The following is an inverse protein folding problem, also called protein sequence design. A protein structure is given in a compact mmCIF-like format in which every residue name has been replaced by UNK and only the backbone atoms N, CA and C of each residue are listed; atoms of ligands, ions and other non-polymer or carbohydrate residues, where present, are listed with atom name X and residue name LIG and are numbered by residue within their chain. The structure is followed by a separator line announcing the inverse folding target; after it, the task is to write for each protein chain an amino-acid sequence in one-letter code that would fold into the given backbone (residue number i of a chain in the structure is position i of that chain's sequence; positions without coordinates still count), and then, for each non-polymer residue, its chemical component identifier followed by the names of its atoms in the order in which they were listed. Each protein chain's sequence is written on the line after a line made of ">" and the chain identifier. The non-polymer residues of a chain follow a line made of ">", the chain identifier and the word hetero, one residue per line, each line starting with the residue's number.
data_IF_130411440283
#
_entry.id   IF_130411440283
#
_cell.length_a   1.000
_cell.length_b   1.000
_cell.length_c   1.000
_cell.angle_alpha   90.00
_cell.angle_beta   90.00
_cell.angle_gamma   90.00
#
_symmetry.space_group_name_H-M   'P 1'
#
loop_
_entity.id
_entity.type
_entity.pdbx_description
1 polymer ?
#
# COMPACT_ATOMS: atom_id res chain seq x y z
N UNK A 1 6.23 7.61 -0.69
CA UNK A 1 5.22 6.38 0.26
C UNK A 1 5.37 7.19 1.35
N UNK A 2 3.99 6.38 1.99
CA UNK A 2 3.88 6.12 3.37
C UNK A 2 3.64 4.87 4.18
N UNK A 3 4.99 4.46 5.06
CA UNK A 3 4.76 3.09 5.76
C UNK A 3 4.16 3.27 6.53
N UNK A 4 3.04 2.48 6.55
CA UNK A 4 1.63 2.38 7.76
C UNK A 4 1.70 0.97 8.91
N UNK A 5 3.15 -0.29 8.35
CA UNK A 5 2.90 -0.96 8.96
C UNK A 5 3.77 -0.99 9.79
N UNK A 6 3.62 -1.57 11.08
CA UNK A 6 4.23 -1.33 12.29
C UNK A 6 5.68 -2.49 12.09
N UNK A 7 6.10 -3.30 10.76
CA UNK A 7 7.08 -4.36 10.96
C UNK A 7 7.39 -3.09 9.95
N UNK A 8 7.62 -1.97 9.26
CA UNK A 8 8.65 -0.95 8.73
C UNK A 8 9.09 -1.57 7.43
N UNK A 9 8.60 -2.75 6.84
CA UNK A 9 9.10 -3.51 5.60
C UNK A 9 9.47 -2.23 4.72
N UNK A 10 8.63 -1.63 4.36
CA UNK A 10 8.79 -0.37 3.15
C UNK A 10 10.13 0.38 3.91
N UNK A 11 10.03 0.94 5.22
CA UNK A 11 11.51 1.53 5.48
C UNK A 11 12.68 1.18 5.80
N UNK A 12 12.58 -0.58 5.81
CA UNK A 12 13.78 -1.25 4.96
C UNK A 12 14.26 -1.24 4.29
N UNK A 13 13.27 -1.39 3.02
CA UNK A 13 13.73 -1.77 2.00
C UNK A 13 13.69 -0.13 0.84
N UNK A 14 13.65 0.34 1.29
CA UNK A 14 14.11 1.88 0.66
C UNK A 14 15.01 2.42 2.02
N UNK A 15 16.18 1.60 2.74
CA UNK A 15 16.84 2.01 3.59
C UNK A 15 16.75 3.41 4.42
N UNK A 16 15.88 3.63 4.89
CA UNK A 16 15.36 4.71 5.24
C UNK A 16 15.61 4.36 6.67
N UNK A 17 15.90 3.01 7.53
CA UNK A 17 15.60 3.66 9.23
C UNK A 17 16.55 4.14 9.83
N UNK A 18 18.03 5.07 9.27
CA UNK A 18 19.36 5.29 9.43
C UNK A 18 19.41 5.80 10.46
N UNK A 19 18.31 6.42 11.55
CA UNK A 19 18.31 7.83 13.02
C UNK A 19 17.08 6.95 13.42
N UNK A 20 17.36 6.50 14.67
CA UNK A 20 16.62 6.43 16.22
C UNK A 20 15.86 7.78 16.48
N UNK A 21 16.23 8.60 16.03
CA UNK A 21 15.69 10.03 16.54
C UNK A 21 14.85 10.89 15.50
N UNK A 22 14.56 10.01 14.29
CA UNK A 22 13.76 10.33 13.54
C UNK A 22 12.52 10.46 13.68
N UNK A 23 11.43 11.35 13.26
CA UNK A 23 10.07 11.35 13.64
C UNK A 23 9.83 10.43 12.26
N UNK A 24 8.49 9.54 12.39
CA UNK A 24 7.75 8.30 12.06
C UNK A 24 6.42 8.85 11.82
N UNK A 25 5.16 7.86 10.77
CA UNK A 25 4.35 8.15 10.59
C UNK A 25 3.59 8.20 12.36
N UNK A 26 4.32 6.91 13.37
CA UNK A 26 3.29 7.43 14.81
C UNK A 26 3.46 8.44 15.11
N UNK A 27 4.88 9.09 15.34
CA UNK A 27 4.96 10.55 16.28
C UNK A 27 3.63 11.67 15.48
N UNK A 28 3.78 11.16 14.48
CA UNK A 28 2.79 12.23 13.23
C UNK A 28 1.44 11.77 13.78
N UNK A 29 0.99 10.73 14.18
CA UNK A 29 -0.18 10.17 14.53
C UNK A 29 -0.73 10.83 15.45
N UNK A 30 -0.12 10.00 16.53
CA UNK A 30 -0.31 10.14 17.85
C UNK A 30 0.07 11.48 18.78
N UNK A 31 1.39 12.18 18.34
CA UNK A 31 2.28 13.03 19.16
C UNK A 31 2.22 14.46 18.36
N UNK A 32 1.25 14.61 17.14
CA UNK A 32 1.05 15.69 16.56
C UNK A 32 2.00 16.61 15.62
N UNK A 33 3.29 15.58 15.53
CA UNK A 33 4.02 15.92 14.68
C UNK A 33 4.02 16.45 13.72
N UNK A 34 4.46 17.39 12.82
CA UNK A 34 3.49 17.72 11.30
C UNK A 34 4.52 16.77 10.23
N UNK A 35 3.72 16.29 9.53
CA UNK A 35 4.28 15.06 8.76
C UNK A 35 5.78 15.67 7.87
N UNK A 36 5.52 16.38 7.84
CA UNK A 36 6.88 17.16 6.85
C UNK A 36 8.56 16.99 7.45
N UNK A 37 8.20 17.00 8.91
CA UNK A 37 9.36 16.68 9.61
C UNK A 37 9.62 15.39 9.75
N UNK A 38 8.76 14.57 9.21
CA UNK A 38 8.46 12.83 8.91
C UNK A 38 9.02 12.54 7.58
N UNK A 39 9.42 13.76 6.85
CA UNK A 39 9.68 12.60 6.02
C UNK A 39 11.22 13.03 5.43
N UNK A 40 11.39 11.16 5.30
CA UNK A 40 12.60 11.54 4.47
C UNK A 40 13.03 11.27 2.65
N UNK A 41 14.02 12.21 2.25
CA UNK A 41 13.85 12.11 1.04
C UNK A 41 14.95 11.64 0.62
N UNK A 42 14.42 10.66 -0.54
CA UNK A 42 15.28 9.35 -1.20
C UNK A 42 16.25 10.08 -2.56
N UNK A 43 17.58 10.40 -2.72
CA UNK A 43 17.89 11.13 -3.89
C UNK A 43 17.62 9.94 -5.51
N UNK A 44 17.29 8.58 -5.22
CA UNK A 44 17.62 7.72 -6.37
C UNK A 44 16.39 6.30 -6.09
N UNK A 45 15.11 6.40 -6.35
CA UNK A 45 14.79 6.88 -7.52
C UNK A 45 13.80 7.84 -6.21
N UNK A 46 13.03 9.08 -7.67
CA UNK A 46 12.34 10.88 -6.90
C UNK A 46 11.32 10.47 -6.16
N UNK A 47 11.29 9.25 -4.59
CA UNK A 47 10.62 8.73 -4.10
C UNK A 47 10.91 9.29 -2.78
N UNK A 48 10.41 10.19 -1.55
CA UNK A 48 10.31 10.47 -0.17
C UNK A 48 9.36 9.56 0.20
N UNK A 49 10.22 9.06 1.88
CA UNK A 49 9.01 8.21 2.55
C UNK A 49 8.80 8.88 3.75
N UNK A 50 7.95 8.02 3.85
CA UNK A 50 7.15 8.52 5.75
C UNK A 50 7.40 7.46 6.82
N UNK A 51 8.81 7.36 7.33
CA UNK A 51 9.06 5.79 7.84
C UNK A 51 8.18 5.29 8.72
N UNK A 52 7.88 3.76 9.33
CA UNK A 52 7.63 3.18 10.54
C UNK A 52 8.87 2.67 11.29
N UNK A 53 7.90 2.56 12.40
CA UNK A 53 8.61 1.70 12.98
C UNK A 53 7.87 0.96 14.53
N UNK A 54 8.29 -0.03 14.92
CA UNK A 54 7.48 -0.66 15.64
C UNK A 54 6.27 0.19 17.06
N UNK A 55 6.81 1.09 17.45
CA UNK A 55 5.64 2.01 18.39
C UNK A 55 4.52 2.07 17.82
N UNK A 56 4.16 1.94 16.31
CA UNK A 56 3.15 1.80 15.18
C UNK A 56 1.98 1.11 15.85
N UNK A 57 3.12 -0.43 15.96
CA UNK A 57 1.63 -1.54 16.91
C UNK A 57 0.85 -1.37 17.73
N UNK A 58 0.92 -0.42 18.93
CA UNK A 58 0.22 0.08 20.00
C UNK A 58 -0.72 1.15 19.22
N UNK A 59 -0.80 1.94 18.03
CA UNK A 59 -1.64 3.38 17.55
C UNK A 59 -2.85 2.63 17.70
N UNK A 60 -3.27 1.29 17.10
CA UNK A 60 -4.52 1.00 17.15
C UNK A 60 -5.44 1.43 18.68
N UNK A 61 -4.78 0.99 19.79
CA UNK A 61 -5.37 1.15 20.99
C UNK A 61 -5.15 2.16 21.35
N UNK A 62 -4.14 3.21 21.16
CA UNK A 62 -4.20 4.56 21.42
C UNK A 62 -5.41 5.23 20.65
N UNK A 63 -5.65 5.37 19.36
CA UNK A 63 -6.55 5.51 18.76
C UNK A 63 -7.99 5.00 19.42
N UNK A 64 -8.11 4.01 19.58
CA UNK A 64 -9.24 3.49 20.41
C UNK A 64 -9.96 4.28 21.18
N UNK A 65 -8.96 4.86 22.01
CA UNK A 65 -9.54 5.59 23.21
C UNK A 65 -9.71 7.33 23.09
N UNK A 66 -9.58 7.26 21.73
CA UNK A 66 -9.95 9.11 21.28
C UNK A 66 -11.25 8.68 20.60
N UNK A 67 -12.01 10.19 21.75
CA UNK A 67 -13.62 10.24 21.57
C UNK A 67 -14.52 10.38 20.21
N UNK A 68 -13.96 11.18 19.45
CA UNK A 68 -13.61 11.31 18.14
C UNK A 68 -13.14 11.63 16.84
N UNK A 69 -12.84 11.91 15.68
CA UNK A 69 -11.64 12.10 14.65
C UNK A 69 -10.68 10.92 14.40
N UNK A 70 -10.70 10.05 15.38
CA UNK A 70 -10.31 8.63 14.67
C UNK A 70 -9.58 8.35 14.29
N UNK A 71 -10.66 8.12 13.11
CA UNK A 71 -10.40 7.58 11.50
C UNK A 71 -9.38 8.78 10.44
N UNK A 72 -9.47 9.91 11.19
CA UNK A 72 -9.71 10.94 10.16
C UNK A 72 -7.75 11.75 10.61
N UNK A 73 -6.86 10.98 11.33
CA UNK A 73 -5.50 11.58 11.46
C UNK A 73 -4.37 11.17 10.55
N UNK A 74 -4.53 10.09 9.59
CA UNK A 74 -4.20 10.32 8.02
C UNK A 74 -4.45 11.44 7.17
N UNK A 75 -5.80 11.26 7.06
CA UNK A 75 -6.37 12.04 6.36
C UNK A 75 -6.10 13.97 6.32
N UNK A 76 -6.28 14.21 7.56
CA UNK A 76 -5.80 15.70 8.31
C UNK A 76 -3.92 15.69 8.21
N UNK A 77 -3.04 14.70 8.22
CA UNK A 77 -1.65 14.83 8.30
C UNK A 77 -1.44 15.15 7.33
N UNK A 78 -1.66 14.42 5.83
CA UNK A 78 -1.20 14.46 4.52
C UNK A 78 -1.77 16.01 3.94
N UNK A 79 -3.34 16.40 4.41
CA UNK A 79 -3.91 17.12 3.65
C UNK A 79 -2.14 18.40 3.06
N UNK A 80 -1.55 19.19 4.24
CA UNK A 80 -0.58 20.28 4.27
C UNK A 80 0.62 19.46 2.55
N UNK A 81 0.46 18.32 2.36
CA UNK A 81 1.96 18.13 1.79
C UNK A 81 0.79 17.51 -0.06
N UNK A 82 -0.19 17.14 0.21
CA UNK A 82 -0.66 16.44 -0.81
C UNK A 82 -0.53 17.10 -2.40
N UNK A 83 -0.89 18.08 -2.45
CA UNK A 83 -0.57 18.69 -3.78
C UNK A 83 0.88 18.81 -4.37
N UNK A 84 1.87 18.45 -3.29
CA UNK A 84 3.41 18.45 -3.65
C UNK A 84 3.72 17.09 -4.32
N UNK A 85 2.87 16.32 -4.16
CA UNK A 85 3.43 14.95 -4.84
C UNK A 85 2.40 14.54 -6.03
N UNK A 86 2.61 14.20 -6.93
CA UNK A 86 1.74 12.97 -7.89
C UNK A 86 1.26 11.82 -7.55
N UNK A 87 1.81 11.22 -6.70
CA UNK A 87 1.42 10.38 -6.04
C UNK A 87 1.67 10.30 -4.43
N UNK A 88 0.91 9.65 -3.28
CA UNK A 88 1.33 9.54 -2.51
C UNK A 88 0.48 8.21 -1.97
N UNK A 89 1.44 7.10 -2.12
CA UNK A 89 1.09 5.81 -1.57
C UNK A 89 1.03 5.39 -0.15
N UNK A 90 0.73 4.79 0.48
CA UNK A 90 0.17 4.02 1.94
C UNK A 90 0.49 2.42 1.67
N UNK A 91 1.39 2.01 2.41
CA UNK A 91 1.60 0.50 2.05
C UNK A 91 1.38 0.34 3.95
N UNK A 92 0.31 -0.33 3.28
CA UNK A 92 -1.14 -0.81 4.75
C UNK A 92 -0.51 -2.04 5.15
N UNK A 93 -1.10 -1.97 7.38
CA UNK A 93 -0.93 -3.83 7.30
C UNK A 93 -1.97 -4.84 6.93
N UNK A 94 -1.36 -6.14 6.66
CA UNK A 94 -2.58 -6.45 6.73
C UNK A 94 -3.65 -7.56 7.35
N UNK A 95 -3.89 -6.10 8.42
CA UNK A 95 -5.38 -5.94 9.40
C UNK A 95 -6.22 -5.50 8.62
N UNK A 96 -7.68 -5.73 9.63
CA UNK A 96 -8.87 -4.68 9.81
C UNK A 96 -8.82 -3.48 10.37
N UNK A 97 -7.55 -3.25 10.98
CA UNK A 97 -7.92 -1.86 12.32
C UNK A 97 -8.37 -0.69 12.02
N UNK A 98 -8.00 0.05 12.96
CA UNK A 98 -8.04 1.56 12.33
C UNK A 98 -7.27 2.17 11.94
N UNK A 99 -5.92 1.51 12.10
CA UNK A 99 -4.88 1.87 11.10
C UNK A 99 -5.50 1.97 9.27
N UNK A 100 -5.68 1.12 8.88
CA UNK A 100 -6.22 0.55 7.69
C UNK A 100 -7.60 1.59 7.52
N UNK A 101 -8.14 2.00 8.17
CA UNK A 101 -9.57 2.70 8.37
C UNK A 101 -9.40 4.16 8.26
N UNK A 102 -8.11 4.57 8.74
CA UNK A 102 -7.54 5.42 8.38
C UNK A 102 -6.63 6.17 7.06
N UNK A 103 -6.17 5.13 6.70
CA UNK A 103 -5.65 4.82 5.57
C UNK A 103 -6.71 4.48 4.30
N UNK A 104 -7.29 3.69 4.30
CA UNK A 104 -8.92 4.17 3.11
C UNK A 104 -10.11 5.09 3.78
N UNK A 105 -10.25 6.16 4.89
CA UNK A 105 -10.33 7.18 5.42
C UNK A 105 -9.44 8.63 4.06
N UNK A 106 -8.36 8.39 3.92
CA UNK A 106 -7.38 9.48 3.82
C UNK A 106 -7.51 8.79 2.00
N UNK A 107 -7.53 7.92 1.61
CA UNK A 107 -7.41 7.75 0.03
C UNK A 107 -8.25 7.77 -0.98
N UNK A 108 -7.74 8.36 -2.35
CA UNK A 108 -8.42 8.45 -3.09
C UNK A 108 -9.21 7.17 -3.80
N UNK A 109 -7.99 6.64 -3.70
CA UNK A 109 -8.55 4.86 -4.18
C UNK A 109 -8.07 3.65 -3.46
N UNK A 110 -8.18 2.94 -3.81
CA UNK A 110 -7.56 1.55 -3.38
C UNK A 110 -7.12 0.85 -4.53
N UNK A 111 -5.82 0.46 -4.23
CA UNK A 111 -5.21 -1.30 -5.10
C UNK A 111 -5.42 -2.01 -3.99
N UNK A 112 -5.74 -3.42 -4.68
CA UNK A 112 -6.21 -4.63 -4.02
C UNK A 112 -4.77 -5.64 -4.42
N UNK A 113 -3.70 -5.92 -3.67
CA UNK A 113 -2.92 -6.67 -3.97
C UNK A 113 -3.26 -8.20 -3.61
N UNK A 114 -3.47 -9.23 -4.57
CA UNK A 114 -4.22 -10.62 -4.20
C UNK A 114 -3.06 -11.61 -4.58
N UNK A 115 -2.84 -12.74 -3.44
CA UNK A 115 -1.89 -13.93 -3.81
C UNK A 115 -3.12 -14.62 -4.51
N UNK A 116 -2.36 -15.56 -5.71
CA UNK A 116 -3.03 -16.76 -6.15
C UNK A 116 -3.20 -17.60 -5.21
N UNK A 117 -3.88 -18.00 -4.17
CA UNK A 117 -3.56 -19.04 -3.26
C UNK A 117 -4.96 -19.19 -2.63
N UNK A 118 -5.47 -20.40 -2.34
CA UNK A 118 -6.87 -21.11 -1.98
C UNK A 118 -7.82 -19.83 -1.19
N UNK A 119 -7.38 -19.09 -0.41
CA UNK A 119 -8.00 -17.80 0.56
C UNK A 119 -8.42 -16.40 -0.34
N UNK A 120 -7.78 -16.35 -1.57
CA UNK A 120 -7.78 -15.49 -2.43
C UNK A 120 -9.28 -14.36 -1.96
N UNK A 121 -10.13 -15.14 -2.99
CA UNK A 121 -11.72 -14.88 -2.76
C UNK A 121 -12.15 -14.16 -1.65
N UNK A 122 -12.02 -15.28 -0.22
CA UNK A 122 -12.40 -14.81 0.56
C UNK A 122 -11.96 -13.68 1.58
N UNK A 123 -10.64 -13.48 1.07
CA UNK A 123 -9.83 -12.41 1.58
C UNK A 123 -10.12 -10.62 1.07
N UNK A 124 -10.39 -10.84 -0.22
CA UNK A 124 -11.22 -9.86 -0.77
C UNK A 124 -12.45 -9.70 -0.66
N UNK A 125 -13.26 -10.49 -0.41
CA UNK A 125 -14.58 -10.35 -0.12
C UNK A 125 -14.62 -9.60 1.81
N UNK A 126 -14.26 -10.24 2.38
CA UNK A 126 -13.74 -9.07 3.61
C UNK A 126 -13.53 -7.76 3.72
N UNK A 127 -12.17 -7.64 2.79
CA UNK A 127 -12.13 -5.90 2.31
C UNK A 127 -13.21 -5.49 1.76
N UNK A 128 -13.74 -5.89 0.83
CA UNK A 128 -14.50 -5.07 0.08
C UNK A 128 -15.51 -4.75 1.07
N UNK A 129 -16.21 -6.05 2.25
CA UNK A 129 -17.41 -5.21 3.73
C UNK A 129 -16.60 -3.71 4.10
N UNK A 130 -15.22 -3.71 3.98
CA UNK A 130 -15.10 -2.81 4.86
C UNK A 130 -14.63 -1.14 4.24
N UNK A 131 -14.22 -1.28 2.59
CA UNK A 131 -14.56 -0.20 2.29
C UNK A 131 -15.77 0.07 2.02
N UNK A 132 -16.47 -1.02 1.84
CA UNK A 132 -18.02 -0.12 1.81
C UNK A 132 -18.34 0.60 3.33
N UNK A 133 -18.03 -0.10 4.28
CA UNK A 133 -18.43 0.59 5.14
C UNK A 133 -17.91 1.71 5.56
N UNK A 134 -16.10 2.26 4.90
CA UNK A 134 -15.23 4.11 4.79
C UNK A 134 -16.39 4.31 3.94
N UNK A 135 -16.59 3.89 2.56
CA UNK A 135 -17.74 4.62 1.26
C UNK A 135 -18.88 5.35 2.24
N UNK A 136 -19.57 4.52 3.14
CA UNK A 136 -20.58 5.08 3.74
C UNK A 136 -20.68 5.74 5.30
N UNK A 137 -19.75 5.84 5.63
CA UNK A 137 -19.16 6.69 7.21
C UNK A 137 -18.36 7.38 6.46
N UNK A 138 -16.80 7.48 6.28
CA UNK A 138 -15.52 8.78 6.51
C UNK A 138 -15.11 9.01 4.73
N UNK A 139 -15.36 8.48 4.16
CA UNK A 139 -14.93 8.44 2.75
C UNK A 139 -15.83 7.91 1.32
N UNK A 140 -17.31 8.89 1.16
CA UNK A 140 -17.69 8.29 0.38
C UNK A 140 -17.26 8.31 -1.51
N UNK A 141 -15.85 9.00 -1.56
CA UNK A 141 -15.25 9.42 -2.70
C UNK A 141 -14.27 8.31 -3.08
N UNK A 142 -13.72 7.08 -2.10
CA UNK A 142 -13.18 6.04 -2.21
C UNK A 142 -13.93 5.37 -2.97
N UNK A 143 -12.52 5.35 -4.23
CA UNK A 143 -12.61 4.39 -5.68
C UNK A 143 -11.73 3.17 -5.17
N UNK A 144 -12.25 1.61 -6.13
CA UNK A 144 -11.56 0.88 -6.27
C UNK A 144 -10.44 0.83 -7.32
N UNK A 145 -9.30 0.92 -6.98
CA UNK A 145 -7.95 1.78 -8.51
C UNK A 145 -8.08 0.35 -9.02
N UNK A 146 -8.27 -1.22 -8.37
CA UNK A 146 -8.05 -2.20 -9.00
C UNK A 146 -7.78 -3.33 -8.25
N UNK A 147 -7.95 -4.54 -9.06
CA UNK A 147 -7.21 -5.68 -7.86
C UNK A 147 -6.24 -6.18 -9.06
N UNK A 148 -4.98 -6.33 -7.95
CA UNK A 148 -3.34 -7.09 -8.48
C UNK A 148 -3.54 -8.15 -8.19
N UNK A 149 -3.31 -9.24 -9.24
CA UNK A 149 -2.69 -10.61 -8.81
C UNK A 149 -1.34 -10.62 -8.53
N UNK A 150 -1.02 -11.81 -7.79
CA UNK A 150 0.46 -11.46 -7.07
C UNK A 150 0.76 -12.69 -6.44
N UNK A 151 1.84 -13.34 -6.37
CA UNK A 151 2.61 -14.37 -6.56
C UNK A 151 1.92 -15.77 -7.50
N UNK A 152 1.78 -14.85 -8.67
CA UNK A 152 1.26 -15.90 -9.70
C UNK A 152 2.13 -17.14 -10.16
N UNK A 153 2.14 -18.09 -10.42
CA UNK A 153 2.74 -19.22 -10.43
C UNK A 153 1.96 -20.47 -11.71
N UNK A 154 2.31 -19.72 -13.22
CA UNK A 154 2.05 -20.61 -14.20
C UNK A 154 1.79 -22.00 -14.29
N UNK A 155 3.11 -22.67 -13.64
CA UNK A 155 3.27 -23.80 -13.43
C UNK A 155 2.08 -24.90 -12.27
N UNK A 156 1.62 -24.00 -11.78
CA UNK A 156 0.89 -24.44 -10.21
C UNK A 156 -0.50 -24.02 -11.37
N UNK A 157 -1.55 -25.68 -10.59
CA UNK A 157 -2.94 -25.71 -11.06
C UNK A 157 -3.57 -24.40 -10.04
N UNK A 158 -3.86 -24.75 -9.37
CA UNK A 158 -4.42 -23.57 -8.15
C UNK A 158 -4.11 -22.39 -8.61
N UNK A 159 -2.84 -21.90 -8.83
CA UNK A 159 -2.78 -20.19 -8.92
C UNK A 159 -3.36 -19.84 -10.32
N UNK A 160 -3.27 -21.01 -11.19
CA UNK A 160 -4.02 -20.64 -12.72
C UNK A 160 -5.95 -20.32 -12.08
N UNK A 161 -6.44 -21.47 -11.47
CA UNK A 161 -7.84 -21.55 -11.45
C UNK A 161 -8.30 -20.59 -10.46
N UNK A 162 -7.31 -19.76 -9.18
CA UNK A 162 -7.88 -18.48 -8.19
C UNK A 162 -7.52 -17.63 -9.75
N UNK A 163 -6.46 -17.45 -9.99
CA UNK A 163 -6.22 -15.89 -10.99
C UNK A 163 -7.74 -15.90 -11.96
N UNK A 164 -8.28 -17.37 -12.88
CA UNK A 164 -9.48 -17.22 -13.09
C UNK A 164 -10.19 -16.83 -12.58
N UNK A 165 -10.89 -17.51 -11.63
CA UNK A 165 -12.04 -17.27 -10.53
C UNK A 165 -12.02 -15.84 -10.25
N UNK A 166 -10.86 -15.02 -9.70
CA UNK A 166 -10.90 -13.69 -9.48
C UNK A 166 -10.87 -13.01 -11.03
N UNK A 167 -10.59 -13.59 -11.90
CA UNK A 167 -10.86 -12.77 -13.44
C UNK A 167 -12.71 -13.04 -13.18
N UNK A 168 -12.97 -13.78 -13.41
CA UNK A 168 -14.24 -14.10 -13.74
C UNK A 168 -14.89 -13.37 -12.81
N UNK A 169 -15.07 -13.43 -11.36
CA UNK A 169 -15.74 -12.31 -10.22
C UNK A 169 -15.82 -10.94 -10.41
N UNK A 170 -14.52 -10.77 -10.46
CA UNK A 170 -14.04 -8.92 -10.43
C UNK A 170 -14.08 -8.32 -11.97
N UNK A 171 -13.99 -9.45 -12.70
CA UNK A 171 -13.73 -8.74 -14.58
C UNK A 171 -12.82 -7.65 -14.72
N UNK A 172 -13.20 -6.37 -15.10
CA UNK A 172 -12.33 -4.83 -15.64
C UNK A 172 -11.91 -4.77 -14.23
N UNK A 173 -12.26 -5.04 -13.11
CA UNK A 173 -11.52 -4.59 -12.11
C UNK A 173 -9.78 -5.33 -11.79
N UNK A 174 -9.83 -6.34 -12.44
CA UNK A 174 -8.52 -6.93 -12.36
C UNK A 174 -7.75 -6.87 -13.17
N UNK A 175 -6.52 -5.93 -12.79
CA UNK A 175 -5.36 -5.72 -13.58
C UNK A 175 -4.61 -6.61 -14.88
N UNK A 176 -4.86 -6.15 -16.05
CA UNK A 176 -4.32 -7.38 -16.93
C UNK A 176 -2.43 -7.91 -16.27
N UNK A 177 -2.14 -7.45 -15.92
CA UNK A 177 -0.55 -7.53 -15.48
C UNK A 177 -0.80 -8.44 -13.90
N UNK A 178 0.03 -9.32 -14.00
CA UNK A 178 -0.07 -10.25 -12.84
C UNK A 178 1.63 -10.25 -12.73
N UNK A 179 2.11 -10.02 -11.06
CA UNK A 179 3.39 -10.02 -10.73
C UNK A 179 3.60 -11.37 -10.14
N UNK A 180 4.56 -12.40 -11.10
CA UNK A 180 5.06 -13.34 -11.06
C UNK A 180 5.42 -14.04 -9.77
N UNK A 181 5.78 -15.14 -9.19
CA UNK A 181 6.73 -15.29 -7.97
C UNK A 181 7.79 -15.59 -8.50
N UNK A 182 8.68 -14.49 -7.87
CA UNK A 182 10.26 -14.20 -8.45
C UNK A 182 11.04 -14.31 -7.43
N UNK A 183 12.46 -14.90 -6.92
CA UNK A 183 13.32 -14.79 -6.10
C UNK A 183 13.70 -13.24 -6.22
N UNK A 184 13.74 -12.48 -7.44
CA UNK A 184 14.79 -11.24 -7.30
C UNK A 184 13.78 -10.46 -6.28
N UNK A 185 12.37 -10.77 -6.52
CA UNK A 185 12.02 -9.54 -5.74
C UNK A 185 12.07 -9.61 -4.08
N UNK A 186 11.98 -10.95 -3.64
CA UNK A 186 12.04 -11.11 -2.25
C UNK A 186 13.99 -10.64 -1.95
N UNK A 187 14.66 -10.96 -2.99
CA UNK A 187 16.39 -10.54 -2.55
C UNK A 187 16.29 -9.05 -2.62
N UNK A 188 15.80 -8.14 -3.41
CA UNK A 188 15.84 -6.60 -3.41
C UNK A 188 15.56 -5.94 -1.96
N UNK A 189 14.76 -6.05 -1.24
CA UNK A 189 14.15 -5.49 -0.33
C UNK A 189 15.51 -5.90 1.04
N UNK A 190 15.95 -6.78 0.57
CA UNK A 190 16.85 -7.68 1.84
C UNK A 190 18.46 -6.46 1.76
N UNK A 191 18.48 -5.45 0.34
CA UNK A 191 19.79 -4.74 -0.09
C UNK A 191 19.42 -3.43 -0.16
N UNK A 192 18.30 -3.21 0.47
CA UNK A 192 17.89 -1.98 0.15
C UNK A 192 17.48 -1.37 -1.43
N UNK A 193 17.12 -1.81 -2.07
CA UNK A 193 17.19 -1.42 -3.76
C UNK A 193 16.04 -1.63 -4.17
N UNK A 194 15.34 -1.20 -5.04
CA UNK A 194 14.20 -1.25 -5.51
C UNK A 194 14.66 -2.48 -6.57
N UNK A 195 13.58 -3.11 -7.15
CA UNK A 195 13.30 -4.35 -8.01
C UNK A 195 14.16 -3.89 -9.65
N UNK A 196 14.21 -2.64 -9.50
CA UNK A 196 14.62 -1.70 -10.86
C UNK A 196 16.09 -1.70 -10.79
N UNK A 197 16.85 -1.30 -9.87
CA UNK A 197 18.10 -1.43 -9.20
C UNK A 197 18.47 -2.47 -9.20
N UNK A 198 18.13 -3.60 -8.67
CA UNK A 198 18.78 -4.78 -8.36
C UNK A 198 18.64 -6.22 -9.18
N UNK A 199 17.40 -6.43 -10.10
CA UNK A 199 17.74 -6.42 -11.65
C UNK A 199 16.94 -6.45 -12.26
N UNK A 200 16.92 -5.28 -13.18
CA UNK A 200 16.14 -4.69 -13.98
C UNK A 200 15.51 -5.35 -15.06
N UNK A 201 16.33 -6.69 -15.34
CA UNK A 201 15.59 -7.50 -16.55
C UNK A 201 15.16 -8.32 -16.16
N UNK A 202 14.62 -8.99 -14.84
CA UNK A 202 13.76 -10.03 -13.94
C UNK A 202 12.77 -9.95 -14.67
N UNK A 203 11.99 -10.95 -14.03
CA UNK A 203 10.51 -11.06 -14.94
C UNK A 203 9.89 -10.23 -13.88
N UNK A 204 10.08 -10.17 -12.57
CA UNK A 204 9.46 -9.20 -11.33
C UNK A 204 9.48 -7.68 -11.66
N UNK A 205 10.87 -7.64 -12.05
CA UNK A 205 10.76 -5.97 -12.84
C UNK A 205 9.59 -5.55 -14.40
N UNK A 206 10.17 -6.77 -14.89
CA UNK A 206 8.74 -6.22 -16.30
C UNK A 206 7.44 -6.34 -15.57
N UNK A 207 6.94 -7.08 -14.99
CA UNK A 207 5.88 -7.20 -14.47
C UNK A 207 5.33 -5.64 -13.37
N UNK A 208 6.17 -5.40 -12.77
CA UNK A 208 6.19 -3.84 -11.92
C UNK A 208 5.88 -2.90 -12.85
N UNK A 209 7.07 -2.82 -14.30
CA UNK A 209 7.13 -2.06 -15.12
C UNK A 209 5.72 -2.01 -15.94
N UNK A 210 4.84 -3.37 -16.23
CA UNK A 210 3.95 -3.34 -16.64
C UNK A 210 2.98 -2.79 -16.22
N UNK A 211 2.43 -2.76 -14.88
CA UNK A 211 1.50 -2.73 -13.80
C UNK A 211 1.56 -0.77 -13.68
N UNK A 212 2.46 -0.16 -13.89
CA UNK A 212 3.17 1.17 -13.92
C UNK A 212 2.43 1.96 -14.65
N UNK A 213 2.56 1.21 -16.23
CA UNK A 213 2.18 1.48 -17.16
C UNK A 213 0.12 1.28 -16.98
N UNK A 214 -0.18 0.07 -16.37
CA UNK A 214 -1.23 0.25 -16.73
C UNK A 214 -1.84 1.21 -15.79
N UNK A 215 -1.68 0.84 -14.29
CA UNK A 215 -2.39 2.49 -13.52
C UNK A 215 -2.30 3.48 -14.06
N UNK A 216 -0.94 4.26 -14.80
CA UNK A 216 -1.00 5.83 -15.41
C UNK A 216 -1.78 5.85 -16.62
N UNK A 217 -2.01 4.66 -17.11
CA UNK A 217 -3.28 4.15 -18.60
C UNK A 217 -4.75 4.91 -17.97
N UNK A 218 -5.04 3.97 -16.57
CA UNK A 218 -6.53 4.02 -15.87
C UNK A 218 -6.61 5.37 -15.59
N UNK A 219 -5.89 6.02 -14.61
CA UNK A 219 -5.68 7.35 -13.72
C UNK A 219 -5.33 8.42 -15.07
N UNK A 220 -4.94 8.15 -16.49
CA UNK A 220 -5.00 9.53 -17.16
C UNK A 220 -6.58 9.22 -18.20
N UNK A 221 -7.39 8.52 -17.63
CA UNK A 221 -8.65 8.51 -18.37
C UNK A 221 -9.69 9.01 -17.33
N UNK A 222 -9.54 9.14 -16.24
CA UNK A 222 -10.28 9.89 -15.87
C UNK A 222 -10.49 11.41 -15.22
N UNK A 223 -9.34 11.94 -15.98
CA UNK A 223 -8.80 13.03 -15.90
C UNK A 223 -9.67 14.07 -16.91
#
# INVERSE_FOLDING_TARGET
>A
LIDFDSQGNATQGLNASQNNSQATIHSVLMEGVPIQQAIVPKMNPRIDIVPANINLAGADLDMDKMEAGKEELLKKAIAPIRDQYDYIIIDCPPSLGLLNTNALTAADSILIPVQCEYYALEGVTQLLITIRLVQRTSNRNLKIEGILLTMFDIRTRLSVEVSQDVRQTFGKLVYQNSIPRNVKLSEAPSRGMSIFEYDPKSTGAKAYAGLTEEVLKRNSKEA
#
